data_IF_082428720899
#
_entry.id   IF_082428720899
#
_cell.length_a   1.000
_cell.length_b   1.000
_cell.length_c   1.000
_cell.angle_alpha   90.00
_cell.angle_beta   90.00
_cell.angle_gamma   90.00
#
_symmetry.space_group_name_H-M   'P 1'
#
loop_
_entity.id
_entity.type
_entity.pdbx_description
1 polymer ?
#
# COMPACT_ATOMS: atom_id res chain seq x y z
N UNK A 1 -24.27 -15.25 13.40
CA UNK A 1 -23.57 -14.10 13.54
C UNK A 1 -22.61 -14.18 14.23
N UNK A 2 -20.86 -14.06 14.00
CA UNK A 2 -19.58 -14.56 13.24
C UNK A 2 -19.66 -12.82 13.06
N UNK A 3 -18.77 -12.53 13.93
CA UNK A 3 -18.32 -11.07 13.75
C UNK A 3 -16.84 -11.18 13.00
N UNK A 4 -16.72 -11.09 11.93
CA UNK A 4 -15.17 -10.77 10.76
C UNK A 4 -15.15 -9.63 11.44
N UNK A 5 -13.74 -10.25 12.47
CA UNK A 5 -12.49 -9.30 12.80
C UNK A 5 -12.46 -8.96 11.32
N UNK A 6 -11.95 -7.86 10.72
CA UNK A 6 -10.86 -7.22 10.07
C UNK A 6 -9.45 -7.52 10.41
N UNK A 7 -8.70 -8.93 9.27
CA UNK A 7 -7.57 -8.60 9.25
C UNK A 7 -6.40 -7.13 9.65
N UNK A 8 -6.74 -6.79 10.96
CA UNK A 8 -6.09 -5.83 11.32
C UNK A 8 -4.27 -5.88 10.66
N UNK A 9 -3.82 -4.81 9.83
CA UNK A 9 -2.54 -4.87 9.18
C UNK A 9 -1.90 -6.25 9.93
N UNK A 10 -1.53 -7.35 9.42
CA UNK A 10 -0.79 -8.14 9.59
C UNK A 10 0.61 -8.04 10.27
N UNK A 11 1.23 -7.50 11.29
CA UNK A 11 2.33 -6.94 11.49
C UNK A 11 3.02 -8.53 11.38
N UNK A 12 3.84 -8.26 10.61
CA UNK A 12 5.30 -9.82 9.90
C UNK A 12 6.22 -10.10 11.03
N UNK A 13 6.37 -10.95 11.40
CA UNK A 13 7.47 -11.62 12.22
C UNK A 13 8.65 -10.78 11.91
N UNK A 14 9.48 -10.38 12.74
CA UNK A 14 11.12 -9.57 12.25
C UNK A 14 10.79 -8.18 12.16
N UNK A 15 9.48 -7.60 12.03
CA UNK A 15 8.82 -6.34 11.90
C UNK A 15 9.46 -5.42 13.28
N UNK A 16 9.91 -4.08 13.24
CA UNK A 16 9.67 -3.36 14.21
C UNK A 16 8.88 -2.41 14.63
N UNK A 17 8.20 -2.53 16.42
CA UNK A 17 7.07 -1.57 16.59
C UNK A 17 7.77 -0.49 17.94
N UNK A 18 6.89 0.39 17.74
CA UNK A 18 6.96 1.43 19.51
C UNK A 18 5.52 1.53 20.03
N UNK A 19 5.45 1.81 21.16
CA UNK A 19 4.44 2.49 21.61
C UNK A 19 3.91 3.71 21.24
N UNK A 20 2.61 3.99 20.74
CA UNK A 20 2.53 5.04 20.34
C UNK A 20 2.24 6.63 21.32
N UNK A 21 2.21 5.92 22.70
CA UNK A 21 2.36 7.36 23.90
C UNK A 21 3.80 7.39 24.20
N UNK A 22 4.71 6.60 23.94
CA UNK A 22 5.76 6.63 23.91
C UNK A 22 6.95 7.57 22.96
N UNK A 23 6.61 7.64 22.04
CA UNK A 23 7.21 8.67 20.51
C UNK A 23 7.52 9.79 20.79
N UNK A 24 6.27 10.41 22.16
CA UNK A 24 7.04 11.70 22.14
C UNK A 24 8.45 11.88 23.33
N UNK A 25 8.92 10.79 23.87
CA UNK A 25 10.05 10.02 24.27
C UNK A 25 11.42 11.06 23.03
N UNK A 26 11.84 11.26 23.48
CA UNK A 26 13.34 11.39 22.46
C UNK A 26 13.71 9.88 21.89
N UNK A 27 14.09 9.17 22.68
CA UNK A 27 14.45 7.66 22.54
C UNK A 27 13.56 6.80 22.68
N UNK A 28 12.81 6.29 22.58
CA UNK A 28 11.65 5.35 23.28
C UNK A 28 12.22 4.12 22.88
N UNK A 29 11.90 3.14 23.82
CA UNK A 29 12.38 1.80 23.48
C UNK A 29 11.22 1.59 22.53
N UNK A 30 12.05 0.53 21.02
CA UNK A 30 11.31 -0.15 19.91
C UNK A 30 11.11 -1.50 20.44
N UNK A 31 10.78 -2.70 19.97
CA UNK A 31 10.31 -3.87 20.44
C UNK A 31 10.22 -4.09 18.61
N UNK A 32 10.68 -5.86 19.15
CA UNK A 32 10.49 -6.63 17.32
C UNK A 32 9.67 -7.56 18.06
N UNK A 33 8.86 -8.13 16.76
CA UNK A 33 7.97 -8.85 16.52
C UNK A 33 8.41 -10.24 16.52
N UNK A 34 8.37 -10.76 17.85
CA UNK A 34 8.88 -12.38 17.45
C UNK A 34 8.62 -13.54 17.60
N UNK A 35 8.27 -14.26 16.23
CA UNK A 35 7.01 -15.10 15.89
C UNK A 35 5.49 -14.19 16.05
N UNK A 36 5.13 -15.14 16.65
CA UNK A 36 3.59 -14.69 16.42
C UNK A 36 2.59 -14.30 17.82
N UNK A 37 3.74 -14.38 19.03
CA UNK A 37 3.11 -14.02 20.15
C UNK A 37 3.61 -13.58 21.22
N UNK A 38 5.12 -12.77 20.65
CA UNK A 38 5.75 -12.14 21.29
C UNK A 38 6.26 -10.93 21.05
N UNK A 39 7.13 -9.81 21.86
CA UNK A 39 7.24 -8.91 21.36
C UNK A 39 8.96 -9.03 22.09
N UNK A 40 9.91 -8.65 21.31
CA UNK A 40 11.42 -8.58 22.19
C UNK A 40 11.54 -6.83 22.18
N UNK A 41 11.99 -6.90 23.68
CA UNK A 41 12.70 -5.10 23.89
C UNK A 41 13.78 -5.12 23.21
N UNK A 42 14.17 -3.66 22.74
CA UNK A 42 15.50 -2.98 22.49
C UNK A 42 15.49 -1.63 22.91
N UNK A 43 16.59 -1.25 23.78
CA UNK A 43 16.55 -0.47 24.55
C UNK A 43 18.32 0.46 24.16
N UNK A 44 17.65 1.53 23.83
CA UNK A 44 18.91 2.73 23.12
C UNK A 44 19.83 2.53 23.81
N UNK A 45 21.10 2.63 23.70
CA UNK A 45 22.35 2.96 23.99
C UNK A 45 23.31 3.78 22.87
N UNK A 46 24.41 4.43 23.24
CA UNK A 46 24.80 5.72 22.97
C UNK A 46 26.10 4.86 22.30
N UNK A 47 26.53 4.95 20.81
CA UNK A 47 28.03 4.08 20.16
C UNK A 47 28.70 5.27 19.26
N UNK A 48 29.28 6.00 19.14
CA UNK A 48 30.00 6.77 18.57
C UNK A 48 29.37 8.06 18.17
N UNK A 49 28.74 8.67 19.38
CA UNK A 49 27.96 9.27 19.11
C UNK A 49 26.31 9.63 18.15
N UNK A 50 26.25 8.18 18.08
CA UNK A 50 24.91 7.81 17.56
C UNK A 50 23.91 6.79 18.50
N UNK A 51 22.99 7.32 18.47
CA UNK A 51 21.89 6.25 19.83
C UNK A 51 21.61 5.23 18.49
N UNK A 52 21.68 4.02 19.31
CA UNK A 52 21.67 2.96 18.78
C UNK A 52 20.68 2.12 19.52
N UNK A 53 20.11 0.58 18.86
CA UNK A 53 19.19 -0.56 20.02
C UNK A 53 19.49 -1.72 19.63
N UNK A 54 20.02 -1.92 21.04
CA UNK A 54 20.39 -3.65 21.28
C UNK A 54 19.48 -4.62 21.39
N UNK A 55 18.73 -5.56 21.78
CA UNK A 55 18.31 -6.42 21.93
C UNK A 55 18.08 -6.75 23.80
N UNK A 56 17.74 -6.76 24.10
CA UNK A 56 17.48 -7.32 25.83
C UNK A 56 16.83 -8.15 25.81
N UNK A 57 16.44 -9.18 26.85
CA UNK A 57 16.16 -10.67 27.02
C UNK A 57 14.50 -10.21 28.12
N UNK A 58 13.82 -9.25 27.74
CA UNK A 58 12.18 -8.03 28.07
C UNK A 58 12.11 -8.91 26.57
N UNK A 59 10.51 -9.71 27.44
CA UNK A 59 9.57 -9.78 26.16
C UNK A 59 7.96 -9.82 27.00
N UNK A 60 7.00 -9.12 26.04
CA UNK A 60 5.99 -8.86 26.28
C UNK A 60 4.78 -9.60 25.08
N UNK A 61 3.88 -9.75 25.65
CA UNK A 61 2.53 -10.65 24.83
C UNK A 61 2.49 -9.61 23.96
N UNK A 62 2.13 -10.59 22.80
CA UNK A 62 1.46 -9.92 20.89
C UNK A 62 0.22 -10.27 21.15
N UNK A 63 -1.00 -9.61 21.76
CA UNK A 63 -2.33 -9.82 21.86
C UNK A 63 -2.95 -8.81 20.86
N UNK A 64 -4.10 -9.21 19.98
CA UNK A 64 -4.65 -8.28 19.39
C UNK A 64 -5.22 -6.94 19.83
N UNK A 65 -5.05 -7.39 21.04
CA UNK A 65 -5.73 -5.82 22.29
C UNK A 65 -4.23 -5.17 22.30
N UNK A 66 -3.28 -5.62 22.43
CA UNK A 66 -1.86 -5.03 22.47
C UNK A 66 -1.70 -4.28 21.78
N UNK A 67 -1.66 -5.16 19.90
CA UNK A 67 -1.26 -4.24 18.78
C UNK A 67 -2.21 -3.05 18.17
N UNK A 68 -3.02 -2.48 18.95
CA UNK A 68 -3.76 -1.33 18.98
C UNK A 68 -3.00 0.14 19.55
N UNK A 69 -1.99 -0.58 20.66
CA UNK A 69 -1.33 0.26 21.22
C UNK A 69 0.16 0.80 20.64
N UNK A 70 0.62 0.14 19.38
CA UNK A 70 2.30 -0.22 18.46
C UNK A 70 1.46 0.46 17.23
N UNK A 71 2.98 1.05 17.27
CA UNK A 71 3.13 1.73 15.24
C UNK A 71 4.06 0.73 14.89
N UNK A 72 4.13 0.45 13.70
CA UNK A 72 5.35 -0.01 12.93
C UNK A 72 6.48 0.98 12.79
N UNK A 73 7.78 0.41 13.01
CA UNK A 73 8.99 1.73 13.26
C UNK A 73 10.17 1.23 12.40
N UNK A 74 10.40 2.08 11.30
CA UNK A 74 11.53 1.38 10.37
C UNK A 74 13.09 1.81 11.62
N UNK A 75 13.86 0.18 10.80
CA UNK A 75 15.06 0.10 11.37
C UNK A 75 16.12 0.06 10.42
N UNK A 76 17.17 0.07 10.40
CA UNK A 76 18.23 0.32 9.47
C UNK A 76 19.24 -1.06 10.84
N UNK A 77 19.47 -2.58 10.44
CA UNK A 77 20.37 -3.00 11.01
C UNK A 77 22.01 -2.62 10.63
N UNK A 78 22.27 -2.77 11.99
CA UNK A 78 23.93 -2.29 12.12
C UNK A 78 24.90 -3.42 12.48
N UNK A 79 24.27 -4.42 13.69
CA UNK A 79 25.11 -5.66 13.72
C UNK A 79 23.95 -6.51 13.68
N UNK A 80 24.04 -7.80 13.40
CA UNK A 80 23.86 -9.11 13.63
C UNK A 80 24.32 -10.43 14.05
N UNK A 81 24.39 -10.44 15.79
CA UNK A 81 25.26 -11.66 16.03
C UNK A 81 24.11 -12.67 16.58
N UNK A 82 24.83 -13.93 17.19
CA UNK A 82 24.16 -14.78 17.55
C UNK A 82 23.05 -14.19 18.97
N UNK A 83 23.92 -13.67 19.62
CA UNK A 83 23.34 -12.98 21.45
C UNK A 83 23.02 -11.67 21.04
N UNK A 84 23.63 -10.36 20.17
CA UNK A 84 23.57 -9.37 20.19
C UNK A 84 22.90 -8.85 18.71
N UNK A 85 22.02 -8.16 18.40
CA UNK A 85 21.09 -7.76 17.29
C UNK A 85 21.40 -6.05 17.33
N UNK A 86 22.10 -5.47 16.83
CA UNK A 86 22.00 -4.07 17.06
C UNK A 86 21.35 -3.03 15.92
N UNK A 87 20.51 -2.39 16.02
CA UNK A 87 19.80 -1.42 14.65
C UNK A 87 19.76 -0.11 15.25
N UNK A 88 19.54 0.76 14.43
CA UNK A 88 19.09 2.15 14.42
C UNK A 88 17.51 2.30 13.80
N UNK A 89 17.17 3.06 14.78
CA UNK A 89 15.77 3.46 15.06
C UNK A 89 15.65 5.01 13.98
N UNK A 90 15.13 4.47 12.28
CA UNK A 90 15.14 6.00 11.80
C UNK A 90 13.91 6.55 12.25
N UNK A 91 13.46 7.40 13.26
CA UNK A 91 12.44 8.13 13.65
C UNK A 91 12.05 8.79 12.94
N UNK A 92 13.10 9.83 11.97
CA UNK A 92 12.83 10.85 11.07
C UNK A 92 11.77 10.16 9.65
N UNK A 93 12.39 8.89 9.23
CA UNK A 93 11.89 8.29 8.33
C UNK A 93 9.91 7.50 8.56
N UNK A 94 9.63 7.90 9.72
CA UNK A 94 7.94 7.38 10.10
C UNK A 94 6.74 8.04 9.30
N UNK A 95 5.92 6.95 9.20
CA UNK A 95 4.73 7.85 8.52
C UNK A 95 3.94 7.94 10.17
N UNK A 96 3.67 8.61 10.30
CA UNK A 96 2.63 8.70 11.71
C UNK A 96 1.20 8.59 11.19
N UNK A 97 1.06 7.18 11.45
CA UNK A 97 -0.88 7.13 10.82
C UNK A 97 -1.98 6.99 12.53
N UNK A 98 -2.40 7.91 12.14
CA UNK A 98 -3.59 8.11 13.03
C UNK A 98 -4.86 6.38 13.33
N UNK A 99 -4.59 5.73 13.63
CA UNK A 99 -5.03 4.23 13.21
C UNK A 99 -6.76 4.34 13.86
N UNK A 100 -6.90 4.91 14.82
CA UNK A 100 -8.71 5.57 15.54
C UNK A 100 -8.72 6.09 14.37
N UNK A 101 -8.50 7.29 13.61
CA UNK A 101 -9.06 7.69 12.47
C UNK A 101 -9.17 6.96 11.08
N UNK A 102 -8.32 6.16 11.00
CA UNK A 102 -8.15 5.06 9.83
C UNK A 102 -8.88 3.87 10.19
N UNK A 103 -9.36 3.34 11.64
CA UNK A 103 -10.47 2.56 11.71
C UNK A 103 -11.63 3.70 10.97
N UNK A 104 -11.89 4.78 11.62
CA UNK A 104 -13.31 5.05 11.39
C UNK A 104 -13.03 5.26 9.86
N UNK A 105 -12.09 5.77 8.60
CA UNK A 105 -12.54 5.72 7.97
C UNK A 105 -12.95 4.48 7.13
N UNK A 106 -12.05 3.58 7.43
CA UNK A 106 -12.51 2.25 6.98
C UNK A 106 -13.98 1.83 7.28
N UNK A 107 -14.87 2.17 8.24
CA UNK A 107 -15.86 1.88 8.83
C UNK A 107 -17.16 2.86 7.77
N UNK A 108 -16.35 4.00 7.68
CA UNK A 108 -17.15 4.62 6.51
C UNK A 108 -17.37 4.54 5.26
N UNK A 109 -16.55 3.61 4.76
CA UNK A 109 -16.55 3.24 3.30
C UNK A 109 -17.08 1.72 3.21
N UNK A 110 -17.64 1.13 4.03
CA UNK A 110 -18.63 -0.10 4.13
C UNK A 110 -20.26 0.33 3.21
N UNK A 111 -20.22 1.68 3.18
CA UNK A 111 -21.00 1.88 2.76
C UNK A 111 -21.22 2.23 0.96
N UNK A 112 -20.49 1.88 0.54
CA UNK A 112 -19.84 1.28 -0.80
C UNK A 112 -20.14 0.07 -1.39
N UNK A 113 -20.16 -0.89 -0.59
CA UNK A 113 -20.10 -2.36 -0.45
C UNK A 113 -21.08 -2.87 -1.47
N UNK A 114 -22.58 -2.17 -1.31
CA UNK A 114 -23.17 -2.70 -2.54
C UNK A 114 -22.69 -2.78 -4.09
N UNK A 115 -22.17 -1.16 -4.45
CA UNK A 115 -21.45 -0.73 -5.45
C UNK A 115 -20.11 -1.03 -5.49
N UNK A 116 -19.62 -2.00 -4.77
CA UNK A 116 -18.57 -2.79 -4.93
C UNK A 116 -18.40 -4.05 -5.67
N UNK A 117 -19.69 -4.82 -5.21
CA UNK A 117 -20.22 -5.89 -5.47
C UNK A 117 -20.28 -5.83 -7.13
N UNK A 118 -21.18 -5.17 -7.67
CA UNK A 118 -21.58 -4.17 -8.95
C UNK A 118 -20.33 -4.29 -9.99
N UNK A 119 -19.20 -3.42 -9.16
CA UNK A 119 -17.86 -3.47 -9.94
C UNK A 119 -17.05 -4.69 -10.00
N UNK A 120 -17.05 -5.38 -9.19
CA UNK A 120 -15.99 -6.41 -9.34
C UNK A 120 -16.77 -7.71 -10.22
N UNK A 121 -18.19 -7.70 -10.36
CA UNK A 121 -19.62 -7.98 -10.92
C UNK A 121 -19.22 -7.69 -12.89
N UNK A 122 -18.96 -6.76 -12.83
CA UNK A 122 -18.74 -5.73 -13.92
C UNK A 122 -17.47 -6.32 -14.71
N UNK A 123 -16.21 -6.42 -14.09
CA UNK A 123 -14.94 -6.92 -14.60
C UNK A 123 -14.73 -8.45 -14.92
N UNK A 124 -15.86 -9.63 -13.90
CA UNK A 124 -15.75 -10.90 -14.00
C UNK A 124 -16.10 -10.64 -15.07
N UNK A 125 -17.26 -10.15 -15.95
CA UNK A 125 -18.04 -9.92 -17.01
C UNK A 125 -16.86 -9.88 -18.40
N UNK A 126 -16.33 -8.55 -18.01
CA UNK A 126 -15.49 -8.18 -18.91
C UNK A 126 -13.71 -9.07 -18.95
N UNK A 127 -14.16 -10.07 -18.25
CA UNK A 127 -13.02 -11.31 -18.05
C UNK A 127 -13.74 -12.54 -18.64
N UNK A 128 -14.83 -12.57 -19.13
CA UNK A 128 -16.16 -13.56 -19.93
C UNK A 128 -15.97 -13.46 -20.76
N UNK A 129 -16.23 -11.88 -20.88
CA UNK A 129 -16.37 -11.86 -22.86
C UNK A 129 -16.05 -10.03 -23.00
N UNK A 130 -14.57 -10.19 -23.48
CA UNK A 130 -13.79 -8.82 -23.50
C UNK A 130 -14.93 -7.86 -24.13
N UNK A 131 -15.98 -7.85 -24.97
CA UNK A 131 -16.69 -6.68 -25.28
C UNK A 131 -17.93 -6.08 -24.04
N UNK A 132 -18.00 -6.77 -23.16
CA UNK A 132 -18.89 -6.44 -22.20
C UNK A 132 -18.79 -5.11 -21.54
N UNK A 133 -17.29 -4.13 -21.48
CA UNK A 133 -17.55 -2.67 -21.14
C UNK A 133 -17.73 -2.15 -22.50
N UNK A 134 -17.23 -2.86 -23.52
CA UNK A 134 -18.15 -1.38 -24.79
C UNK A 134 -19.79 -1.48 -25.06
N UNK A 135 -20.39 -2.58 -24.45
CA UNK A 135 -21.81 -2.46 -25.07
C UNK A 135 -22.18 -2.34 -23.60
N UNK A 136 -22.06 -2.23 -22.19
CA UNK A 136 -22.35 -1.20 -21.33
C UNK A 136 -22.54 0.51 -21.57
N UNK A 137 -21.39 0.69 -22.12
CA UNK A 137 -20.91 2.10 -22.47
C UNK A 137 -21.98 2.84 -23.50
N UNK A 138 -22.14 1.37 -24.46
CA UNK A 138 -22.95 1.84 -25.84
C UNK A 138 -25.14 1.61 -25.77
N UNK A 139 -24.60 1.04 -25.18
CA UNK A 139 -26.21 0.47 -24.18
C UNK A 139 -26.98 1.66 -23.33
N UNK A 140 -25.55 2.26 -22.62
CA UNK A 140 -25.49 3.72 -21.39
C UNK A 140 -26.58 2.42 -20.18
N UNK A 141 -26.15 1.09 -19.87
CA UNK A 141 -26.66 0.71 -18.96
C UNK A 141 -26.10 1.02 -17.67
N UNK A 142 -27.13 1.88 -17.04
CA UNK A 142 -27.56 2.71 -16.04
C UNK A 142 -26.59 1.76 -14.64
N UNK A 143 -27.19 0.73 -14.40
CA UNK A 143 -27.17 -0.40 -13.44
C UNK A 143 -25.49 -0.51 -13.47
N UNK A 144 -24.95 -1.21 -14.39
CA UNK A 144 -23.57 -0.72 -14.42
C UNK A 144 -22.70 0.40 -14.21
N UNK A 145 -23.28 1.18 -15.20
CA UNK A 145 -22.05 2.39 -15.36
C UNK A 145 -22.14 2.94 -14.06
N UNK A 146 -23.17 3.61 -13.31
CA UNK A 146 -23.28 4.58 -11.83
C UNK A 146 -22.63 3.74 -10.34
N UNK A 147 -22.57 2.59 -11.06
CA UNK A 147 -21.81 1.48 -9.71
C UNK A 147 -20.81 1.82 -10.00
N UNK A 148 -19.83 1.38 -11.25
CA UNK A 148 -18.96 1.72 -11.67
C UNK A 148 -18.11 3.29 -11.58
N UNK A 149 -18.84 3.99 -11.87
CA UNK A 149 -18.15 5.65 -11.87
C UNK A 149 -18.33 5.84 -10.11
N UNK A 150 -19.04 5.10 -9.47
CA UNK A 150 -19.15 5.51 -7.96
C UNK A 150 -17.90 5.49 -7.25
N UNK A 151 -17.26 4.07 -7.51
CA UNK A 151 -15.85 3.28 -7.12
C UNK A 151 -14.68 4.20 -8.07
N UNK A 152 -14.92 4.31 -8.91
CA UNK A 152 -13.69 4.87 -10.27
C UNK A 152 -13.70 6.45 -9.49
N UNK A 153 -14.77 7.36 -9.16
CA UNK A 153 -14.69 8.19 -8.53
C UNK A 153 -14.13 8.83 -7.37
N UNK A 154 -14.52 8.05 -6.26
CA UNK A 154 -14.03 7.87 -5.19
C UNK A 154 -12.43 7.37 -4.73
N UNK A 155 -11.35 7.08 -5.72
CA UNK A 155 -10.83 6.35 -6.09
C UNK A 155 -9.59 7.13 -6.50
N UNK A 156 -9.99 8.19 -7.85
CA UNK A 156 -9.82 9.13 -8.26
C UNK A 156 -9.60 10.27 -7.52
N UNK A 157 -10.52 10.51 -6.45
CA UNK A 157 -10.65 11.40 -5.86
C UNK A 157 -9.29 11.29 -4.63
N UNK A 158 -9.30 9.96 -4.12
CA UNK A 158 -8.29 9.99 -3.01
C UNK A 158 -6.72 10.05 -3.95
N UNK A 159 -6.46 9.40 -5.19
CA UNK A 159 -6.05 9.82 -5.61
C UNK A 159 -4.72 11.53 -6.49
N UNK A 160 -6.33 12.39 -6.61
CA UNK A 160 -5.87 13.34 -6.29
C UNK A 160 -5.62 14.09 -5.16
N UNK A 161 -5.93 14.08 -4.21
CA UNK A 161 -6.02 14.49 -2.68
C UNK A 161 -4.30 14.20 -2.66
N UNK A 162 -3.57 12.80 -2.71
CA UNK A 162 -2.55 12.17 -2.26
C UNK A 162 -1.69 13.13 -2.95
N UNK A 163 -2.41 12.95 -4.44
CA UNK A 163 -0.95 13.81 -5.34
C UNK A 163 -0.51 15.55 -4.89
N UNK A 164 -1.83 16.23 -4.28
CA UNK A 164 -1.48 17.79 -3.88
C UNK A 164 -0.84 17.55 -2.88
N UNK A 165 -0.41 16.38 -2.13
CA UNK A 165 -0.01 16.58 -1.08
C UNK A 165 1.42 16.61 -1.32
N UNK A 166 1.83 15.75 -2.53
CA UNK A 166 3.03 15.18 -3.36
C UNK A 166 3.81 16.35 -3.87
N UNK A 167 4.42 17.13 -4.08
CA UNK A 167 5.59 18.03 -4.70
C UNK A 167 6.43 17.07 -5.77
N UNK A 168 6.20 16.37 -6.50
CA UNK A 168 6.83 15.07 -7.20
C UNK A 168 7.05 15.56 -8.41
N UNK A 169 8.45 15.61 -9.10
CA UNK A 169 8.36 15.65 -10.45
C UNK A 169 7.88 15.53 -11.98
N UNK A 170 7.71 15.61 -12.67
CA UNK A 170 6.70 15.24 -13.42
C UNK A 170 6.84 13.92 -14.40
N UNK A 171 8.21 13.78 -14.55
CA UNK A 171 8.90 12.09 -14.98
C UNK A 171 8.36 11.06 -13.82
N UNK A 172 8.25 11.60 -12.42
CA UNK A 172 8.13 10.29 -11.29
C UNK A 172 6.12 10.14 -11.08
N UNK A 173 5.30 11.14 -11.97
CA UNK A 173 3.94 11.23 -11.61
C UNK A 173 3.81 10.46 -12.71
N UNK A 174 4.07 11.12 -13.69
CA UNK A 174 3.83 10.01 -15.32
C UNK A 174 4.02 8.58 -14.76
N UNK A 175 5.45 8.41 -15.05
CA UNK A 175 5.92 6.59 -14.35
C UNK A 175 4.82 6.43 -13.01
N UNK A 176 4.41 6.72 -12.38
CA UNK A 176 3.34 6.03 -11.29
C UNK A 176 2.11 6.10 -12.02
N UNK A 177 1.66 6.62 -13.12
CA UNK A 177 0.07 6.75 -13.96
C UNK A 177 0.53 5.64 -14.84
N UNK A 178 1.18 5.60 -15.21
CA UNK A 178 1.66 4.64 -16.97
C UNK A 178 1.83 2.99 -16.36
N UNK A 179 2.63 2.64 -15.15
CA UNK A 179 3.26 1.42 -15.37
C UNK A 179 2.90 0.77 -14.07
N UNK A 180 1.76 -0.39 -13.89
CA UNK A 180 1.34 -1.37 -13.41
C UNK A 180 1.76 -2.01 -12.16
N UNK A 181 3.02 -1.98 -12.35
CA UNK A 181 3.98 -3.25 -11.25
C UNK A 181 4.85 -2.42 -11.13
N UNK A 182 5.43 -2.96 -9.87
CA UNK A 182 6.79 -2.09 -9.09
C UNK A 182 7.71 -3.15 -8.49
N UNK A 183 8.85 -2.87 -8.09
CA UNK A 183 9.95 -3.68 -7.92
C UNK A 183 10.42 -3.09 -7.08
N UNK A 184 10.59 -3.03 -5.71
CA UNK A 184 11.37 -2.18 -4.77
C UNK A 184 12.56 -2.79 -3.87
N UNK A 185 13.53 -2.60 -4.27
CA UNK A 185 14.93 -3.17 -3.60
C UNK A 185 15.30 -2.10 -2.52
N UNK A 186 16.08 -2.54 -1.79
CA UNK A 186 16.88 -1.69 -0.50
C UNK A 186 17.91 -1.52 -1.04
N UNK A 187 18.27 -0.19 -1.01
CA UNK A 187 19.44 0.81 -1.62
C UNK A 187 20.67 0.31 -1.13
N UNK A 188 21.18 -0.48 -0.62
CA UNK A 188 22.48 -0.61 -0.16
C UNK A 188 23.98 -0.38 -0.41
N UNK A 189 23.70 0.44 -1.19
CA UNK A 189 24.70 1.83 -1.79
C UNK A 189 24.79 2.88 -0.79
N UNK A 190 25.31 2.65 0.36
CA UNK A 190 25.88 4.20 0.73
C UNK A 190 26.90 5.32 0.14
N UNK A 191 26.81 5.80 0.61
CA UNK A 191 27.14 7.33 0.44
C UNK A 191 29.05 6.95 -0.14
N UNK A 192 29.39 5.44 -0.51
CA UNK A 192 30.50 5.02 -0.60
C UNK A 192 30.83 4.68 -2.31
N UNK A 193 29.79 4.83 -3.25
CA UNK A 193 30.23 4.98 -4.45
C UNK A 193 30.86 6.43 -4.76
N UNK A 194 32.31 6.08 -5.03
CA UNK A 194 32.73 7.18 -5.11
C UNK A 194 32.86 8.39 -5.94
N UNK A 195 33.23 9.63 -5.77
CA UNK A 195 33.16 10.83 -7.06
C UNK A 195 32.06 10.87 -7.89
N UNK A 196 30.52 10.64 -7.46
CA UNK A 196 29.13 10.52 -8.57
C UNK A 196 28.74 12.28 -7.48
N UNK A 197 28.25 12.41 -8.17
CA UNK A 197 26.78 13.86 -7.88
C UNK A 197 26.15 12.72 -6.41
N UNK A 198 25.92 13.63 -5.22
CA UNK A 198 25.14 13.15 -4.08
C UNK A 198 23.94 12.55 -4.66
N UNK A 199 23.22 11.30 -4.50
CA UNK A 199 22.20 10.62 -4.95
C UNK A 199 20.85 11.15 -3.52
N UNK A 200 20.01 11.50 -4.58
CA UNK A 200 18.92 12.63 -3.97
C UNK A 200 17.69 11.33 -4.10
N UNK A 201 16.48 11.78 -3.13
CA UNK A 201 15.63 10.79 -3.36
C UNK A 201 14.69 11.98 -4.35
N UNK A 202 14.54 11.01 -5.36
CA UNK A 202 13.86 11.24 -6.90
C UNK A 202 12.38 12.09 -6.32
N UNK A 203 11.73 12.00 -5.44
CA UNK A 203 10.16 12.37 -4.74
C UNK A 203 10.03 13.66 -4.14
N UNK A 204 11.45 13.88 -2.77
CA UNK A 204 11.53 15.09 -2.04
C UNK A 204 13.29 15.72 -2.23
N UNK A 205 13.67 15.06 -3.00
CA UNK A 205 15.21 15.52 -2.93
C UNK A 205 16.27 15.02 -1.48
N UNK A 206 16.18 14.53 -0.59
CA UNK A 206 15.91 14.21 0.46
C UNK A 206 17.32 13.33 -0.04
N UNK A 207 18.68 13.96 0.90
CA UNK A 207 19.36 13.09 0.65
C UNK A 207 20.04 11.24 1.37
N UNK A 208 18.36 11.16 2.35
CA UNK A 208 18.30 9.72 2.61
C UNK A 208 17.67 8.95 1.77
N UNK A 209 18.14 8.48 0.49
CA UNK A 209 18.24 7.39 -0.24
C UNK A 209 18.26 6.20 0.94
N UNK A 210 17.09 5.83 0.21
CA UNK A 210 17.19 4.02 1.22
C UNK A 210 16.54 2.67 0.01
N UNK A 211 15.75 3.02 -1.06
CA UNK A 211 14.84 2.26 -2.03
C UNK A 211 15.17 2.77 -3.47
N UNK A 212 15.37 1.70 -3.97
CA UNK A 212 15.16 2.07 -5.47
C UNK A 212 14.11 1.33 -6.01
N UNK A 213 12.97 2.23 -6.54
CA UNK A 213 11.44 1.83 -7.31
C UNK A 213 11.94 1.61 -8.62
N UNK A 214 11.90 0.42 -9.20
CA UNK A 214 11.83 -0.21 -10.92
C UNK A 214 10.18 0.04 -11.13
N UNK A 215 9.38 0.77 -11.72
CA UNK A 215 8.20 0.42 -12.24
C UNK A 215 8.04 0.05 -13.71
N UNK A 216 6.98 -1.08 -13.82
CA UNK A 216 7.37 -2.08 -15.14
C UNK A 216 5.81 -2.51 -15.19
N UNK A 217 5.43 -3.79 -16.15
CA UNK A 217 4.21 -4.15 -16.51
C UNK A 217 3.58 -3.37 -18.14
N UNK A 218 2.70 -4.42 -18.71
CA UNK A 218 2.33 -3.34 -19.66
C UNK A 218 1.43 -2.26 -19.13
N UNK A 219 1.37 -1.37 -20.18
CA UNK A 219 0.50 -0.32 -20.18
C UNK A 219 -0.92 -0.66 -20.74
N UNK A 220 -2.08 0.05 -20.34
CA UNK A 220 -3.49 -0.71 -20.63
C UNK A 220 -4.43 0.97 -20.90
N UNK A 221 -5.58 0.63 -21.84
CA UNK A 221 -6.47 1.69 -21.67
C UNK A 221 -6.94 1.41 -20.42
N UNK A 222 -7.55 2.68 -20.03
CA UNK A 222 -8.19 2.74 -18.70
C UNK A 222 -9.83 2.53 -18.69
N UNK A 223 -10.50 2.20 -19.71
CA UNK A 223 -11.89 1.93 -20.17
C UNK A 223 -11.94 0.43 -20.43
N UNK A 224 -11.26 0.55 -21.47
CA UNK A 224 -11.27 -0.81 -21.95
C UNK A 224 -10.74 -2.12 -21.47
N UNK A 225 -9.61 -1.90 -20.72
CA UNK A 225 -8.49 -2.66 -19.73
C UNK A 225 -7.85 -3.40 -20.35
N UNK A 226 -7.78 -3.17 -21.69
CA UNK A 226 -6.57 -3.94 -22.38
C UNK A 226 -5.06 -2.98 -22.82
N UNK A 227 -3.79 -4.16 -22.83
CA UNK A 227 -2.65 -3.68 -23.05
C UNK A 227 -2.76 -2.70 -23.98
N UNK A 228 -1.71 -1.43 -24.21
CA UNK A 228 -1.75 -0.22 -24.85
C UNK A 228 -0.26 -0.03 -25.08
N UNK A 229 0.54 0.53 -26.15
CA UNK A 229 1.77 1.26 -26.21
C UNK A 229 1.98 2.11 -25.34
N UNK A 230 2.97 2.08 -24.32
CA UNK A 230 3.33 3.51 -23.74
C UNK A 230 3.75 4.71 -24.65
N UNK A 231 3.02 5.60 -24.27
CA UNK A 231 3.79 7.05 -24.91
C UNK A 231 5.33 7.03 -24.44
N UNK A 232 6.49 7.33 -25.79
CA UNK A 232 7.61 7.09 -26.06
C UNK A 232 8.08 7.74 -24.92
N UNK A 233 7.88 8.68 -24.24
CA UNK A 233 8.51 9.80 -22.98
C UNK A 233 8.56 8.81 -21.83
N UNK A 234 7.68 8.14 -21.57
CA UNK A 234 7.52 7.02 -20.93
C UNK A 234 8.44 5.64 -20.35
N UNK A 235 9.05 5.55 -21.80
CA UNK A 235 9.68 4.32 -22.02
C UNK A 235 10.87 4.55 -20.92
N UNK A 236 11.49 5.63 -21.14
CA UNK A 236 13.25 5.25 -20.42
C UNK A 236 13.05 6.05 -18.92
N UNK A 237 11.92 6.61 -18.28
CA UNK A 237 12.00 6.97 -16.79
C UNK A 237 11.03 5.98 -15.78
N UNK A 238 11.71 5.17 -15.35
CA UNK A 238 11.23 4.02 -14.73
C UNK A 238 11.73 3.48 -13.33
N UNK A 239 13.08 4.19 -13.51
CA UNK A 239 13.74 3.53 -12.40
C UNK A 239 14.27 4.92 -11.38
N UNK A 240 13.99 5.01 -9.83
CA UNK A 240 13.88 5.74 -9.23
C UNK A 240 14.41 5.27 -8.03
N UNK A 241 15.66 6.60 -7.67
CA UNK A 241 16.48 6.61 -5.96
C UNK A 241 15.28 7.49 -5.00
N UNK A 242 14.67 7.05 -3.98
CA UNK A 242 14.05 6.88 -3.26
C UNK A 242 13.93 6.85 -1.71
N UNK A 243 13.72 7.95 -0.91
CA UNK A 243 13.74 7.90 0.63
C UNK A 243 12.53 6.91 0.76
N UNK A 244 12.64 6.19 2.18
CA UNK A 244 11.38 5.16 2.65
C UNK A 244 9.61 5.72 2.35
N UNK A 245 9.72 7.17 3.05
CA UNK A 245 8.38 8.00 2.76
C UNK A 245 8.11 8.09 1.13
N UNK A 246 9.18 8.11 0.33
CA UNK A 246 8.50 8.08 -0.96
C UNK A 246 8.57 7.09 -1.51
N UNK A 247 9.02 6.44 -1.32
CA UNK A 247 8.77 4.92 -2.28
C UNK A 247 7.31 4.38 -1.39
N UNK A 248 6.92 4.59 0.12
CA UNK A 248 6.14 4.15 0.60
C UNK A 248 4.79 5.03 -0.21
N UNK A 249 4.56 6.40 -0.86
CA UNK A 249 3.89 6.68 -0.85
C UNK A 249 3.45 6.50 -3.05
N UNK A 250 4.92 6.17 -2.89
CA UNK A 250 4.48 5.26 -4.54
C UNK A 250 3.85 4.07 -4.91
N UNK A 251 4.17 3.10 -3.35
CA UNK A 251 3.43 2.07 -3.15
C UNK A 251 1.97 2.01 -3.40
N UNK A 252 1.84 3.01 -2.19
CA UNK A 252 -0.13 3.63 -2.09
C UNK A 252 -0.62 4.09 -3.13
N UNK A 253 -0.05 4.99 -4.33
CA UNK A 253 -0.38 5.69 -5.23
C UNK A 253 -0.74 5.06 -6.44
N UNK A 254 0.66 3.83 -6.72
CA UNK A 254 0.33 2.90 -7.48
C UNK A 254 -0.72 2.08 -7.78
N UNK A 255 -1.05 1.27 -6.26
CA UNK A 255 -2.45 0.29 -6.29
C UNK A 255 -3.32 1.58 -6.42
N UNK A 256 -3.79 2.62 -5.80
CA UNK A 256 -4.80 3.46 -6.14
C UNK A 256 -5.13 4.05 -8.09
N UNK A 257 -3.82 4.24 -8.38
CA UNK A 257 -4.07 4.28 -9.52
C UNK A 257 -4.12 3.33 -10.61
N UNK A 258 -3.56 2.06 -10.53
CA UNK A 258 -4.09 0.83 -11.25
C UNK A 258 -5.46 -0.28 -10.24
N UNK A 259 -6.18 0.09 -9.56
CA UNK A 259 -7.00 -0.43 -8.69
C UNK A 259 -7.82 -1.16 -9.42
N UNK A 260 -8.53 -0.52 -10.55
CA UNK A 260 -9.77 -0.98 -11.49
C UNK A 260 -8.88 -2.49 -12.51
N UNK A 261 -8.05 -2.25 -12.81
CA UNK A 261 -6.86 -2.76 -13.88
C UNK A 261 -6.50 -4.27 -12.82
N UNK A 262 -5.98 -4.13 -11.70
CA UNK A 262 -5.14 -5.22 -11.18
C UNK A 262 -6.65 -5.73 -10.51
N UNK A 263 -7.34 -5.22 -10.10
CA UNK A 263 -8.82 -6.17 -10.06
C UNK A 263 -9.31 -6.99 -11.52
N UNK A 264 -9.27 -6.49 -12.15
CA UNK A 264 -9.61 -7.09 -13.42
C UNK A 264 -8.79 -8.40 -13.88
N UNK A 265 -7.33 -8.07 -13.32
CA UNK A 265 -6.38 -8.84 -13.85
C UNK A 265 -7.11 -10.56 -12.80
N UNK A 266 -7.03 -10.11 -11.16
CA UNK A 266 -7.26 -11.06 -10.39
C UNK A 266 -8.56 -11.58 -11.36
N UNK A 267 -9.32 -11.36 -11.03
CA UNK A 267 -10.74 -11.51 -11.72
C UNK A 267 -11.21 -12.36 -12.88
N UNK A 268 -9.75 -11.95 -13.94
CA UNK A 268 -9.60 -12.93 -15.10
C UNK A 268 -8.69 -14.20 -14.89
N UNK A 269 -8.16 -14.33 -13.89
CA UNK A 269 -6.82 -14.96 -13.51
C UNK A 269 -8.05 -15.96 -12.85
N UNK A 270 -9.35 -15.79 -11.91
CA UNK A 270 -10.53 -16.70 -11.47
C UNK A 270 -11.16 -17.47 -12.46
N UNK A 271 -11.32 -16.53 -13.49
CA UNK A 271 -12.59 -17.04 -14.92
C UNK A 271 -11.53 -18.21 -15.32
N UNK A 272 -9.94 -17.79 -15.83
CA UNK A 272 -9.19 -18.68 -16.23
C UNK A 272 -8.96 -20.07 -15.54
N UNK A 273 -8.75 -19.71 -13.91
CA UNK A 273 -8.83 -20.97 -13.20
C UNK A 273 -9.68 -21.94 -13.56
N UNK A 274 -11.50 -21.40 -13.56
CA UNK A 274 -12.32 -22.28 -13.67
C UNK A 274 -12.85 -22.93 -15.30
N UNK A 275 -12.00 -21.91 -16.22
CA UNK A 275 -12.20 -22.47 -17.41
C UNK A 275 -11.52 -23.59 -17.59
N UNK A 276 -10.13 -23.58 -16.55
CA UNK A 276 -8.72 -24.39 -17.02
C UNK A 276 -9.11 -26.29 -16.57
N UNK A 277 -10.39 -25.59 -15.12
CA UNK A 277 -11.05 -26.85 -13.98
C UNK A 277 -11.68 -27.48 -15.32
N UNK A 278 -12.94 -26.63 -15.91
CA UNK A 278 -13.91 -27.41 -16.76
C UNK A 278 -14.15 -26.73 -18.50
N UNK A 279 -13.65 -27.04 -18.81
CA UNK A 279 -13.45 -26.26 -20.45
C UNK A 279 -14.96 -26.08 -20.85
N UNK A 280 -15.90 -27.17 -20.59
CA UNK A 280 -17.64 -26.92 -20.96
C UNK A 280 -18.93 -25.75 -19.49
N UNK A 281 -18.08 -25.66 -18.95
CA UNK A 281 -18.47 -24.90 -17.99
C UNK A 281 -18.98 -23.43 -18.97
N UNK A 282 -20.34 -23.69 -18.40
CA UNK A 282 -21.17 -21.98 -19.26
C UNK A 282 -20.73 -20.54 -18.37
N UNK A 283 -20.75 -19.60 -19.32
CA UNK A 283 -20.08 -18.09 -18.48
C UNK A 283 -21.37 -17.79 -17.49
N UNK A 284 -22.24 -17.99 -17.35
CA UNK A 284 -23.18 -17.47 -16.08
C UNK A 284 -23.11 -18.92 -15.18
N UNK A 285 -22.81 -19.49 -15.39
CA UNK A 285 -22.30 -20.30 -14.17
C UNK A 285 -21.02 -20.24 -13.37
N UNK A 286 -20.19 -20.03 -14.65
CA UNK A 286 -18.51 -19.37 -13.63
C UNK A 286 -18.63 -18.00 -13.44
N UNK A 287 -19.99 -16.99 -13.60
CA UNK A 287 -20.12 -16.07 -13.17
C UNK A 287 -20.56 -15.55 -11.29
N UNK A 288 -22.12 -16.52 -11.48
CA UNK A 288 -22.53 -16.87 -10.26
C UNK A 288 -21.71 -17.79 -9.30
N UNK A 289 -20.59 -18.42 -9.37
CA UNK A 289 -20.00 -19.60 -8.70
C UNK A 289 -18.78 -18.30 -8.07
N UNK A 290 -18.24 -17.32 -8.83
CA UNK A 290 -17.19 -16.47 -8.27
C UNK A 290 -18.24 -15.54 -7.64
N UNK A 291 -19.49 -14.89 -7.91
CA UNK A 291 -20.11 -14.02 -7.48
C UNK A 291 -20.47 -14.59 -5.78
N UNK A 292 -20.36 -15.99 -5.94
CA UNK A 292 -20.87 -16.67 -4.84
C UNK A 292 -19.78 -16.61 -3.78
N UNK A 293 -18.22 -16.52 -4.08
CA UNK A 293 -16.97 -16.48 -3.44
C UNK A 293 -17.14 -15.06 -2.46
N UNK A 294 -17.89 -15.15 -1.24
CA UNK A 294 -18.25 -13.90 -0.25
C UNK A 294 -16.86 -13.64 0.36
N UNK A 295 -16.12 -14.72 0.63
CA UNK A 295 -14.70 -14.62 1.28
C UNK A 295 -14.11 -13.50 0.72
N UNK A 296 -13.76 -13.95 -0.85
CA UNK A 296 -12.86 -13.09 -1.70
C UNK A 296 -13.24 -11.97 -1.89
N UNK A 297 -15.08 -11.80 -2.12
CA UNK A 297 -15.08 -10.28 -2.45
C UNK A 297 -14.68 -9.58 -1.10
N UNK A 298 -15.13 -9.85 -0.24
CA UNK A 298 -14.57 -9.21 1.13
C UNK A 298 -13.30 -8.69 1.07
N UNK A 299 -12.40 -9.92 0.95
CA UNK A 299 -10.95 -9.46 0.91
C UNK A 299 -10.51 -8.26 -0.18
N UNK A 300 -10.95 -8.44 -1.51
CA UNK A 300 -11.00 -7.25 -2.36
C UNK A 300 -11.56 -6.02 -1.91
N UNK A 301 -12.64 -5.94 -1.32
CA UNK A 301 -12.97 -4.82 -0.88
C UNK A 301 -11.95 -4.12 0.67
N UNK A 302 -12.00 -4.95 1.64
CA UNK A 302 -11.22 -4.27 2.70
C UNK A 302 -10.17 -3.70 2.23
N UNK A 303 -9.18 -4.64 0.73
CA UNK A 303 -7.82 -4.10 0.40
C UNK A 303 -7.98 -2.73 -0.31
N UNK A 304 -9.10 -2.61 -0.94
CA UNK A 304 -9.55 -1.07 -1.64
C UNK A 304 -9.76 -0.50 -0.24
N UNK A 305 -10.72 -0.45 0.70
CA UNK A 305 -10.69 0.20 1.48
C UNK A 305 -9.81 0.75 2.30
N UNK A 306 -8.94 -0.13 2.16
CA UNK A 306 -7.40 -0.01 3.20
C UNK A 306 -6.72 1.20 2.49
N UNK A 307 -7.03 1.17 1.55
CA UNK A 307 -5.78 1.83 0.69
C UNK A 307 -6.62 3.14 0.23
N UNK A 308 -7.43 3.62 0.61
CA UNK A 308 -8.57 4.24 0.63
C UNK A 308 -7.98 5.34 2.06
N UNK A 309 -8.54 4.70 2.79
CA UNK A 309 -8.17 5.30 4.69
C UNK A 309 -6.61 5.22 4.80
N UNK A 310 -5.80 4.85 4.40
CA UNK A 310 -4.67 5.08 4.29
C UNK A 310 -3.85 6.64 3.99
N UNK A 311 -4.71 6.76 2.59
CA UNK A 311 -4.76 8.39 1.82
C UNK A 311 -5.58 9.10 3.09
N UNK A 312 -6.55 8.78 3.49
CA UNK A 312 -7.12 9.71 4.34
C UNK A 312 -6.50 9.50 5.59
N UNK A 313 -5.90 8.73 6.07
CA UNK A 313 -4.84 9.06 7.31
C UNK A 313 -3.53 9.83 7.18
N UNK A 314 -2.62 9.72 5.96
CA UNK A 314 -1.85 10.88 5.44
C UNK A 314 -2.02 12.40 5.74
N UNK A 315 -3.55 12.26 5.23
CA UNK A 315 -4.11 13.98 4.66
C UNK A 315 -4.19 14.29 6.28
N UNK A 316 -4.84 13.73 7.07
CA UNK A 316 -5.11 13.95 8.27
C UNK A 316 -3.89 14.53 8.91
N UNK A 317 -2.89 13.59 8.40
CA UNK A 317 -1.74 13.63 9.53
C UNK A 317 -0.92 15.25 9.62
N UNK A 318 -0.74 15.28 8.27
CA UNK A 318 -0.71 16.58 7.55
C UNK A 318 -1.31 17.68 7.80
N UNK A 319 -2.51 17.68 8.54
CA UNK A 319 -3.68 18.82 9.01
C UNK A 319 -3.35 19.22 10.15
N UNK A 320 -3.10 17.77 11.05
CA UNK A 320 -2.60 17.97 12.61
C UNK A 320 -1.26 18.19 13.19
N UNK A 321 -0.37 17.93 12.02
CA UNK A 321 1.22 18.84 12.41
C UNK A 321 0.87 19.97 12.18
N UNK A 322 0.12 20.58 11.17
CA UNK A 322 0.75 22.00 10.33
C UNK A 322 -0.56 22.72 11.90
N UNK A 323 -1.61 22.49 12.61
CA UNK A 323 -2.34 23.38 13.43
C UNK A 323 -1.38 23.42 14.94
N UNK A 324 -0.28 21.51 15.17
CA UNK A 324 0.51 22.10 16.58
C UNK A 324 1.92 22.99 16.06
N UNK A 325 2.17 23.38 15.11
CA UNK A 325 3.57 24.35 14.30
C UNK A 325 2.62 25.85 14.74
N UNK A 326 1.36 25.97 14.63
CA UNK A 326 1.11 27.56 14.42
C UNK A 326 0.45 27.69 15.77
N UNK A 327 0.63 27.29 17.05
CA UNK A 327 0.77 27.51 18.44
C UNK A 327 1.78 27.20 19.07
#
# INVERSE_FOLDING_TARGET
>A
MQSNKLKEKQHQPGEFVVIKADLKEEWPAIWRVDGKTLLQKYEPFEQNGITLYRNISTYTSWTPESKKQYISVPVKYRSQGQLETIVEFLKNEMTIIDYDFMEQCMKQFEAYQDNFEVYIQTLISQALDSNFLMEIFQEKDDYFLSNVQTIDDITESKKQSLFARLRWPGPLRQAVCTWPCLNMTRDDAGAAAGGGRPRRCAGCESPAVAVRVLMYGQPYNATTLEGCQPDPSAINEKDFLMCRICSNRVELLSKVTHQKYLMYIECAKRVSEKRTSDPTKDTTCILNELLADEPWLNQLFVEVRTAWAEIDSIEHSYTTNNSVRSQ
#
